data_IF_863836731544
#
_entry.id   IF_863836731544
#
_cell.length_a   1.000
_cell.length_b   1.000
_cell.length_c   1.000
_cell.angle_alpha   90.00
_cell.angle_beta   90.00
_cell.angle_gamma   90.00
#
_symmetry.space_group_name_H-M   'P 1'
#
loop_
_entity.id
_entity.type
_entity.pdbx_description
1 polymer ?
#
# COMPACT_ATOMS: atom_id res chain seq x y z
N UNK A 1 0.22 -26.71 2.77
CA UNK A 1 1.45 -25.46 2.52
C UNK A 1 1.68 -24.34 2.84
N UNK A 2 2.92 -23.93 2.83
CA UNK A 2 2.96 -22.24 3.13
C UNK A 2 2.96 -21.13 2.03
N UNK A 3 2.29 -20.34 2.30
CA UNK A 3 2.29 -19.47 1.54
C UNK A 3 3.45 -18.62 0.87
N UNK A 4 3.56 -17.85 0.05
CA UNK A 4 5.15 -17.47 -0.36
C UNK A 4 5.21 -16.11 0.53
N UNK A 5 6.22 -15.58 0.90
CA UNK A 5 6.22 -14.51 1.22
C UNK A 5 5.87 -13.11 0.39
N UNK A 6 4.96 -12.38 1.10
CA UNK A 6 4.46 -11.09 -0.02
C UNK A 6 5.62 -10.24 -0.06
N UNK A 7 6.20 -9.43 -0.97
CA UNK A 7 7.40 -8.45 -1.33
C UNK A 7 6.35 -7.05 -1.39
N UNK A 8 5.41 -7.49 -2.74
CA UNK A 8 4.80 -5.88 -2.98
C UNK A 8 3.12 -6.55 -2.95
N UNK A 9 2.90 -5.23 -2.33
CA UNK A 9 1.38 -5.13 -2.71
C UNK A 9 1.05 -3.91 -3.65
N UNK A 10 -0.38 -4.32 -4.29
CA UNK A 10 -0.82 -3.57 -5.08
C UNK A 10 -1.90 -3.03 -4.52
N UNK A 11 -2.80 -2.26 -4.02
CA UNK A 11 -3.73 -1.13 -3.14
C UNK A 11 -4.86 -0.49 -4.50
N UNK A 12 -6.22 -0.64 -4.15
CA UNK A 12 -7.08 0.16 -4.74
C UNK A 12 -8.32 -0.31 -4.21
N UNK A 13 -8.65 0.75 -3.42
CA UNK A 13 -10.11 0.82 -2.33
C UNK A 13 -10.66 2.27 -2.97
N UNK A 14 -12.04 1.74 -2.38
CA UNK A 14 -13.05 3.13 -2.48
C UNK A 14 -12.75 3.74 -1.02
N UNK A 15 -13.14 2.97 -0.47
CA UNK A 15 -13.43 3.36 0.95
C UNK A 15 -11.87 3.34 1.68
N UNK A 16 -11.32 4.26 2.44
CA UNK A 16 -10.02 4.72 2.73
C UNK A 16 -10.33 3.96 4.55
N UNK A 17 -11.13 3.87 5.34
CA UNK A 17 -11.41 3.69 6.84
C UNK A 17 -10.06 2.42 6.71
N UNK A 18 -9.07 2.91 7.78
CA UNK A 18 -8.35 1.97 8.57
C UNK A 18 -7.12 1.64 7.17
N UNK A 19 -6.73 2.53 6.01
CA UNK A 19 -6.30 2.04 4.97
C UNK A 19 -4.76 2.44 5.49
N UNK A 20 -4.57 3.57 6.55
CA UNK A 20 -3.12 3.60 6.58
C UNK A 20 -2.26 3.13 7.89
N UNK A 21 -3.33 2.54 8.72
CA UNK A 21 -2.44 1.78 9.65
C UNK A 21 -2.56 0.17 9.02
N UNK A 22 -3.74 -0.27 7.83
CA UNK A 22 -3.02 -1.30 7.36
C UNK A 22 -2.01 -1.21 6.50
N UNK A 23 -1.66 -0.07 5.83
CA UNK A 23 -0.62 0.01 5.23
C UNK A 23 1.15 -0.19 5.78
N UNK A 24 0.94 0.76 6.72
CA UNK A 24 1.98 1.18 7.78
C UNK A 24 2.18 -0.49 8.35
N UNK A 25 1.59 -1.77 8.63
CA UNK A 25 2.11 -2.56 8.47
C UNK A 25 2.33 -3.43 7.83
N UNK A 26 2.38 -3.39 6.52
CA UNK A 26 3.09 -3.77 5.47
C UNK A 26 4.38 -3.27 5.33
N UNK A 27 4.53 -2.14 5.55
CA UNK A 27 5.99 -1.22 5.47
C UNK A 27 7.28 -1.99 6.41
N UNK A 28 6.32 -1.92 7.87
CA UNK A 28 7.14 -2.53 8.75
C UNK A 28 8.04 -4.23 8.57
N UNK A 29 7.06 -5.03 7.62
CA UNK A 29 6.52 -6.37 7.00
C UNK A 29 7.97 -5.95 5.65
N UNK A 30 8.38 -4.93 5.52
CA UNK A 30 9.23 -4.67 4.12
C UNK A 30 8.21 -4.94 2.95
N UNK A 31 7.44 -4.62 3.01
CA UNK A 31 6.45 -4.62 1.79
C UNK A 31 6.22 -3.58 0.94
N UNK A 32 7.00 -3.70 -0.35
CA UNK A 32 6.55 -2.55 -1.48
C UNK A 32 4.78 -2.09 -1.70
N UNK A 33 4.94 -0.90 -1.79
CA UNK A 33 3.01 -0.33 -2.12
C UNK A 33 3.15 -0.23 -3.09
N UNK A 34 2.37 -0.04 -4.10
CA UNK A 34 2.09 0.56 -5.20
C UNK A 34 0.68 0.88 -5.10
N UNK A 35 0.31 2.11 -6.01
CA UNK A 35 -1.14 2.54 -6.10
C UNK A 35 -1.00 3.32 -6.98
N UNK A 36 -2.26 3.91 -7.29
CA UNK A 36 -2.58 4.97 -8.54
C UNK A 36 -4.19 5.56 -7.77
N UNK A 37 -4.30 6.56 -8.38
CA UNK A 37 -5.50 7.70 -8.53
C UNK A 37 -5.87 8.13 -6.87
N UNK A 38 -7.02 7.88 -6.39
CA UNK A 38 -6.88 8.54 -5.33
C UNK A 38 -6.68 7.52 -4.01
N UNK A 39 -6.44 6.63 -3.78
CA UNK A 39 -5.65 5.39 -2.89
C UNK A 39 -4.06 5.91 -2.91
N UNK A 40 -3.60 6.07 -3.85
CA UNK A 40 -2.30 7.20 -4.04
C UNK A 40 -1.88 7.87 -3.07
N UNK A 41 -2.96 9.22 -3.88
CA UNK A 41 -3.19 10.72 -2.98
C UNK A 41 -3.31 10.39 -1.43
N UNK A 42 -4.33 9.75 -1.08
CA UNK A 42 -4.87 9.26 0.30
C UNK A 42 -3.28 9.47 0.95
N UNK A 43 -2.65 8.03 1.01
CA UNK A 43 -1.19 7.15 1.52
C UNK A 43 0.28 8.18 1.51
N UNK A 44 0.20 9.16 0.21
CA UNK A 44 1.04 9.97 0.31
C UNK A 44 0.49 11.25 0.99
N UNK A 45 -0.20 11.27 1.47
CA UNK A 45 -1.03 12.46 2.40
C UNK A 45 -0.99 12.47 3.85
N UNK A 46 -1.07 10.85 4.05
CA UNK A 46 -0.42 9.99 5.43
C UNK A 46 0.94 10.24 5.43
N UNK A 47 2.21 10.45 4.69
CA UNK A 47 3.26 10.46 4.76
C UNK A 47 4.06 8.82 4.66
N UNK A 48 2.97 7.93 3.39
CA UNK A 48 3.66 6.44 3.22
C UNK A 48 4.14 7.05 1.42
N UNK A 49 5.32 5.65 1.46
CA UNK A 49 5.80 5.68 0.10
C UNK A 49 5.36 5.10 -0.21
N UNK A 50 5.09 5.68 -1.30
CA UNK A 50 3.77 4.75 -2.28
C UNK A 50 4.65 4.74 -4.11
N UNK A 51 5.00 4.11 -4.60
CA UNK A 51 4.86 3.72 -5.61
C UNK A 51 3.85 3.83 -7.30
N UNK A 52 3.97 4.56 -7.95
CA UNK A 52 2.86 4.70 -9.34
C UNK A 52 3.10 3.24 -9.89
N UNK A 53 1.90 2.33 -10.51
CA UNK A 53 1.87 1.73 -10.94
C UNK A 53 2.61 1.68 -12.78
N UNK A 54 2.56 3.27 -12.99
CA UNK A 54 2.83 3.25 -14.42
C UNK A 54 4.23 3.77 -14.44
N UNK A 55 4.86 3.64 -13.43
CA UNK A 55 6.78 3.64 -13.64
C UNK A 55 7.40 2.15 -13.38
#
# INVERSE_FOLDING_TARGET
MSSPPVRRALISVSDKLGLVDFVRGLEVAGVEIYSTGGTRRHLEQSGIDVLDVSE
#
